data_IF_171166452421
#
_entry.id   IF_171166452421
#
_cell.length_a   1.000
_cell.length_b   1.000
_cell.length_c   1.000
_cell.angle_alpha   90.00
_cell.angle_beta   90.00
_cell.angle_gamma   90.00
#
_symmetry.space_group_name_H-M   'P 1'
#
loop_
_entity.id
_entity.type
_entity.pdbx_description
1 polymer ?
#
# COMPACT_ATOMS: atom_id res chain seq x y z
N UNK A 1 -47.08 5.36 2.81
CA UNK A 1 -46.16 6.22 2.96
C UNK A 1 -44.73 5.50 2.90
N UNK A 2 -44.71 5.29 1.38
CA UNK A 2 -43.19 5.08 1.22
C UNK A 2 -41.93 4.45 1.54
N UNK A 3 -41.19 3.51 2.15
CA UNK A 3 -40.21 3.81 2.70
C UNK A 3 -39.25 3.97 1.31
N UNK A 4 -38.79 5.13 1.99
CA UNK A 4 -37.18 5.60 1.73
C UNK A 4 -36.10 5.34 1.91
N UNK A 5 -35.58 3.55 1.95
CA UNK A 5 -34.29 3.41 1.93
C UNK A 5 -33.31 4.21 2.50
N UNK A 6 -32.56 3.91 3.72
CA UNK A 6 -31.91 4.69 4.19
C UNK A 6 -30.59 3.84 3.47
N UNK A 7 -29.90 4.21 2.18
CA UNK A 7 -29.00 3.76 1.67
C UNK A 7 -27.68 3.66 2.86
N UNK A 8 -27.83 2.67 3.16
CA UNK A 8 -26.52 2.01 4.31
C UNK A 8 -24.93 2.28 3.37
N UNK A 9 -24.40 2.91 4.03
CA UNK A 9 -22.95 3.35 3.54
C UNK A 9 -22.48 2.38 3.85
N UNK A 10 -21.70 1.17 2.90
CA UNK A 10 -21.27 0.35 2.96
C UNK A 10 -19.85 0.57 3.86
N UNK A 11 -19.48 1.69 3.94
CA UNK A 11 -18.32 2.53 4.68
C UNK A 11 -18.21 3.01 6.11
N UNK A 12 -19.41 2.25 7.15
CA UNK A 12 -19.52 2.57 7.99
C UNK A 12 -19.19 0.83 9.07
N UNK A 13 -18.23 1.06 8.92
CA UNK A 13 -17.17 -0.12 9.58
C UNK A 13 -16.25 -0.62 9.15
N UNK A 14 -14.48 -0.58 9.79
CA UNK A 14 -13.91 -1.25 10.21
C UNK A 14 -12.55 -0.20 11.35
N UNK A 15 -13.10 -0.58 12.49
CA UNK A 15 -12.34 -0.55 13.42
C UNK A 15 -10.85 -0.28 13.50
N UNK A 16 -9.93 0.82 13.63
CA UNK A 16 -8.62 1.29 13.36
C UNK A 16 -7.97 0.42 14.93
N UNK A 17 -7.97 -1.36 14.83
CA UNK A 17 -7.36 -2.19 15.94
C UNK A 17 -6.41 -3.32 14.78
N UNK A 18 -5.00 -3.15 15.10
CA UNK A 18 -4.30 -3.79 14.10
C UNK A 18 -3.93 -3.78 12.44
N UNK A 19 -3.75 -2.60 11.78
CA UNK A 19 -3.98 -2.93 10.27
C UNK A 19 -2.82 -3.02 10.00
N UNK A 20 -2.56 -4.68 10.10
CA UNK A 20 -0.85 -4.85 9.61
C UNK A 20 -0.75 -5.06 8.40
N UNK A 21 -2.15 -4.66 7.56
CA UNK A 21 -1.98 -5.29 5.96
C UNK A 21 -2.61 -4.21 5.25
N UNK A 22 -2.13 -3.85 4.23
CA UNK A 22 -2.61 -2.82 3.42
C UNK A 22 -3.81 -3.84 2.57
N UNK A 23 -5.06 -3.04 1.75
CA UNK A 23 -5.88 -3.15 0.97
C UNK A 23 -5.84 -2.92 -0.15
N UNK A 24 -6.15 -3.78 -1.67
CA UNK A 24 -5.90 -3.49 -2.90
C UNK A 24 -6.86 -2.19 -2.73
N UNK A 25 -6.19 -1.34 -4.13
CA UNK A 25 -6.64 0.01 -3.97
C UNK A 25 -6.54 1.02 -2.89
N UNK A 26 -5.66 0.55 -1.52
CA UNK A 26 -5.21 2.14 -1.02
C UNK A 26 -4.08 2.86 -1.88
N UNK A 27 -4.06 3.74 -1.11
CA UNK A 27 -2.63 4.59 -1.83
C UNK A 27 -1.89 4.20 -0.64
N UNK A 28 -0.41 4.20 -0.76
CA UNK A 28 0.76 4.14 -0.51
C UNK A 28 2.07 4.65 -0.79
N UNK A 29 2.55 5.25 0.10
CA UNK A 29 4.44 5.78 -0.42
C UNK A 29 5.36 5.05 -0.11
N UNK A 30 6.09 4.63 -0.60
CA UNK A 30 7.68 3.88 -0.80
C UNK A 30 8.09 4.88 0.06
N UNK A 31 8.93 4.01 0.99
CA UNK A 31 9.85 3.86 1.71
C UNK A 31 11.23 3.51 1.82
N UNK A 32 12.16 4.34 2.53
CA UNK A 32 14.03 3.52 2.70
C UNK A 32 13.77 2.61 3.82
N UNK A 33 14.03 1.40 3.51
CA UNK A 33 14.27 0.71 4.97
C UNK A 33 15.76 -0.11 4.76
N UNK A 34 16.29 0.30 5.85
CA UNK A 34 18.03 0.07 6.03
C UNK A 34 17.90 -1.28 6.83
N UNK A 35 17.29 -2.25 7.20
CA UNK A 35 17.32 -2.87 8.09
C UNK A 35 18.06 -4.12 7.67
N UNK A 36 18.17 -4.32 6.07
CA UNK A 36 19.27 -5.05 5.19
C UNK A 36 20.09 -4.50 4.61
N UNK A 37 21.60 -4.36 4.91
CA UNK A 37 22.51 -3.59 3.90
C UNK A 37 22.11 -4.35 2.43
N UNK A 38 21.97 -5.83 2.19
CA UNK A 38 22.10 -5.54 0.89
C UNK A 38 20.85 -5.53 -0.05
N UNK A 39 19.83 -6.06 0.72
CA UNK A 39 18.73 -5.56 0.00
C UNK A 39 18.49 -3.87 0.00
N UNK A 40 19.10 -3.32 0.98
CA UNK A 40 18.99 -1.56 0.90
C UNK A 40 19.69 -1.34 -0.44
N UNK A 41 21.09 -1.73 -0.85
CA UNK A 41 21.73 -1.35 -1.69
C UNK A 41 21.08 -2.23 -2.86
N UNK A 42 20.80 -2.72 -3.35
CA UNK A 42 20.35 -3.46 -3.96
C UNK A 42 18.93 -2.46 -4.58
N UNK A 43 17.79 -2.00 -3.60
CA UNK A 43 16.92 -1.28 -3.74
C UNK A 43 17.08 0.27 -4.36
N UNK A 44 18.61 0.72 -3.70
CA UNK A 44 18.85 1.97 -4.17
C UNK A 44 19.24 1.85 -5.50
N UNK A 45 19.93 1.36 -5.48
CA UNK A 45 20.59 1.09 -7.19
C UNK A 45 19.56 0.88 -8.23
N UNK A 46 18.97 0.01 -7.94
CA UNK A 46 17.50 -0.47 -9.64
C UNK A 46 16.26 0.46 -9.13
N UNK A 47 16.29 0.86 -7.70
CA UNK A 47 14.44 1.23 -7.29
C UNK A 47 14.69 2.74 -6.76
N UNK A 48 15.96 3.24 -6.79
CA UNK A 48 16.17 4.47 -6.29
C UNK A 48 15.15 5.89 -6.35
N UNK A 49 14.59 5.23 -7.93
CA UNK A 49 13.58 6.23 -8.59
C UNK A 49 12.55 6.06 -8.39
N UNK A 50 12.13 5.10 -7.63
CA UNK A 50 10.36 5.40 -6.79
C UNK A 50 10.70 5.82 -5.28
N UNK A 51 11.44 5.56 -4.40
CA UNK A 51 11.50 5.98 -3.26
C UNK A 51 11.33 7.20 -3.09
N UNK A 52 10.02 7.85 -2.43
CA UNK A 52 9.15 8.60 -1.91
C UNK A 52 8.26 8.65 -2.98
N UNK A 53 7.97 8.28 -3.58
CA UNK A 53 6.61 7.90 -4.63
C UNK A 53 5.35 7.33 -4.28
N UNK A 54 4.10 7.70 -4.94
CA UNK A 54 3.04 7.59 -4.34
C UNK A 54 2.94 6.38 -5.49
N UNK A 55 1.88 5.25 -5.17
CA UNK A 55 1.73 4.54 -5.58
C UNK A 55 0.08 3.60 -5.33
N UNK A 56 -0.32 2.94 -6.11
CA UNK A 56 -1.95 2.11 -5.52
C UNK A 56 -1.69 0.73 -5.32
N UNK A 57 -2.11 0.38 -4.20
CA UNK A 57 -1.80 -1.33 -4.56
C UNK A 57 -3.13 -2.12 -5.48
N UNK A 58 -2.65 -3.27 -5.99
CA UNK A 58 -2.90 -3.59 -6.78
C UNK A 58 -3.26 -5.45 -6.01
N UNK A 59 -2.18 -5.92 -5.76
CA UNK A 59 -2.42 -7.12 -4.98
C UNK A 59 -1.80 -7.20 -3.72
N UNK A 60 -2.21 -8.01 -2.71
CA UNK A 60 -1.46 -8.50 -1.39
C UNK A 60 -1.13 -9.69 -1.15
N UNK A 61 0.04 -10.41 -0.97
CA UNK A 61 0.06 -11.38 -0.89
C UNK A 61 0.49 -11.91 0.31
N UNK A 62 0.07 -11.94 1.74
CA UNK A 62 0.94 -12.17 3.03
C UNK A 62 1.77 -10.31 3.17
N UNK A 63 3.17 -10.03 3.16
CA UNK A 63 4.11 -9.45 3.41
C UNK A 63 4.50 -8.48 1.83
N UNK A 64 4.12 -9.48 0.72
CA UNK A 64 4.63 -8.82 -0.82
C UNK A 64 3.35 -8.22 -1.25
N UNK A 65 3.66 -7.11 -1.73
CA UNK A 65 2.22 -5.73 -1.82
C UNK A 65 3.01 -5.39 -3.08
N UNK A 66 2.22 -5.74 -4.27
CA UNK A 66 2.18 -4.94 -5.89
C UNK A 66 1.72 -4.21 -5.91
N UNK A 67 2.52 -3.04 -6.33
CA UNK A 67 1.89 -1.58 -6.04
C UNK A 67 2.07 -0.85 -7.20
N UNK A 68 1.36 0.03 -8.15
CA UNK A 68 1.42 0.28 -9.20
C UNK A 68 1.97 1.96 -9.38
N UNK A 69 3.13 2.37 -9.66
CA UNK A 69 3.22 3.61 -9.55
C UNK A 69 3.50 4.03 -11.01
N UNK A 70 2.82 4.67 -11.57
CA UNK A 70 2.79 5.49 -13.18
C UNK A 70 2.54 3.95 -14.33
N UNK A 71 3.48 3.63 -15.04
CA UNK A 71 2.70 2.86 -15.40
C UNK A 71 3.71 1.60 -15.37
N UNK A 72 4.52 1.29 -14.62
CA UNK A 72 4.94 -0.06 -13.91
C UNK A 72 4.14 -0.69 -12.71
N UNK A 73 4.00 -2.15 -12.27
CA UNK A 73 3.86 -2.49 -11.43
C UNK A 73 5.13 -2.99 -10.74
N UNK A 74 5.20 -3.19 -9.38
CA UNK A 74 6.39 -3.15 -8.83
C UNK A 74 5.96 -4.34 -7.35
N UNK A 75 7.05 -4.83 -6.95
CA UNK A 75 6.54 -5.42 -5.74
C UNK A 75 7.96 -5.14 -4.84
N UNK A 76 6.50 -5.42 -3.45
CA UNK A 76 7.56 -4.37 -2.43
C UNK A 76 7.17 -5.58 -0.93
N UNK A 77 8.11 -5.14 -0.44
CA UNK A 77 7.56 -5.65 0.92
C UNK A 77 6.77 -4.62 1.98
N UNK A 78 5.83 -5.21 2.43
CA UNK A 78 5.18 -4.24 3.40
C UNK A 78 5.70 -3.27 4.54
N UNK A 79 6.66 -3.76 4.56
CA UNK A 79 7.77 -2.92 5.11
C UNK A 79 8.70 -1.52 4.52
N UNK A 80 8.59 -1.88 3.54
CA UNK A 80 8.85 -0.54 2.36
C UNK A 80 7.64 0.23 2.15
N UNK A 81 6.63 0.32 2.57
CA UNK A 81 5.85 0.96 2.55
C UNK A 81 4.54 1.56 3.15
N UNK A 82 4.33 3.10 2.81
CA UNK A 82 3.73 3.63 4.40
C UNK A 82 2.47 4.11 3.70
N UNK A 83 1.22 3.84 4.81
CA UNK A 83 0.17 4.20 4.44
C UNK A 83 -0.05 5.86 4.23
N UNK A 84 -0.41 6.17 3.16
CA UNK A 84 -1.10 7.62 3.06
C UNK A 84 -2.81 7.46 3.08
N UNK A 85 -3.44 8.63 4.22
CA UNK A 85 -4.84 8.75 3.95
C UNK A 85 -5.37 9.38 3.02
#
# INVERSE_FOLDING_TARGET
MESSLRQLSLFDDYSQSSRAFFRVHETVKVIEVKNNPEIYEYRKHYFGYVIGKKGVVQKVDGHSVLVRIGNESILFDAQELEWIA
#
